data_IF_256700589645
#
_entry.id   IF_256700589645
#
_cell.length_a   1.000
_cell.length_b   1.000
_cell.length_c   1.000
_cell.angle_alpha   90.00
_cell.angle_beta   90.00
_cell.angle_gamma   90.00
#
_symmetry.space_group_name_H-M   'P 1'
#
loop_
_entity.id
_entity.type
_entity.pdbx_description
1 polymer ?
#
# COMPACT_ATOMS: atom_id res chain seq x y z
N UNK A 1 -6.43 -11.09 17.59
CA UNK A 1 -5.23 -12.25 17.80
C UNK A 1 -5.39 -11.39 19.64
N UNK A 2 -5.82 -11.79 20.59
CA UNK A 2 -5.91 -11.85 21.75
C UNK A 2 -4.72 -11.20 22.47
N UNK A 3 -4.12 -9.92 22.95
CA UNK A 3 -2.97 -9.50 23.63
C UNK A 3 -2.65 -10.34 24.90
N UNK A 4 -1.88 -11.58 24.78
CA UNK A 4 -1.77 -12.08 26.19
C UNK A 4 -0.94 -11.30 27.10
N UNK A 5 -0.97 -10.17 27.08
CA UNK A 5 -0.35 -9.37 27.96
C UNK A 5 -1.66 -8.62 28.89
N UNK A 6 -3.24 -8.72 27.90
CA UNK A 6 -4.36 -8.20 28.47
C UNK A 6 -4.89 -9.13 29.41
N UNK A 7 -5.02 -10.91 29.02
CA UNK A 7 -5.33 -11.61 29.87
C UNK A 7 -4.73 -11.75 31.02
N UNK A 8 -3.03 -11.44 31.24
CA UNK A 8 -2.47 -11.32 32.45
C UNK A 8 -2.48 -10.45 33.02
N UNK A 9 -2.91 -8.99 32.79
CA UNK A 9 -3.45 -7.89 33.55
C UNK A 9 -4.90 -8.12 34.31
N UNK A 10 -6.05 -8.67 33.61
CA UNK A 10 -7.24 -9.46 33.65
C UNK A 10 -7.31 -10.45 35.18
N UNK A 11 -6.05 -11.39 34.74
CA UNK A 11 -6.14 -12.20 35.84
C UNK A 11 -5.11 -11.74 37.01
N UNK A 12 -4.29 -10.39 36.87
CA UNK A 12 -3.84 -9.72 38.17
C UNK A 12 -4.89 -8.82 38.69
N UNK A 13 -5.29 -8.64 38.12
CA UNK A 13 -6.02 -7.17 38.60
C UNK A 13 -8.12 -7.44 39.12
N UNK A 14 -7.99 -8.93 38.26
CA UNK A 14 -9.39 -9.39 38.59
C UNK A 14 -10.59 -8.18 37.80
N UNK A 15 -10.59 -7.46 36.98
CA UNK A 15 -11.22 -6.14 36.61
C UNK A 15 -11.34 -6.88 34.59
N UNK A 16 -11.82 -7.51 34.47
CA UNK A 16 -12.33 -7.64 33.08
C UNK A 16 -13.34 -6.85 32.78
N UNK A 17 -13.89 -6.03 33.35
CA UNK A 17 -14.16 -4.67 32.61
C UNK A 17 -13.64 -3.38 31.91
N UNK A 18 -12.42 -3.56 32.51
CA UNK A 18 -11.28 -2.54 31.44
C UNK A 18 -10.77 -2.86 30.85
N UNK A 19 -10.87 -4.04 30.03
CA UNK A 19 -10.59 -4.65 28.92
C UNK A 19 -10.20 -3.77 28.19
N UNK A 20 -11.33 -3.22 27.53
CA UNK A 20 -11.07 -1.84 26.33
C UNK A 20 -10.60 -0.59 26.89
N UNK A 21 -10.21 -0.41 27.88
CA UNK A 21 -9.53 0.33 28.20
C UNK A 21 -8.31 -0.07 28.02
N UNK A 22 -7.49 -1.37 28.46
CA UNK A 22 -6.10 -1.61 28.43
C UNK A 22 -6.39 -2.23 26.60
N UNK A 23 -6.99 -2.46 26.30
CA UNK A 23 -6.68 -2.76 24.51
C UNK A 23 -6.46 -1.33 24.13
N UNK A 24 -7.03 -0.41 24.47
CA UNK A 24 -6.82 1.25 23.92
C UNK A 24 -5.23 1.59 24.34
N UNK A 25 -5.01 1.14 25.78
CA UNK A 25 -3.70 1.91 26.08
C UNK A 25 -2.41 0.63 25.75
N UNK A 26 -2.50 -0.34 25.22
CA UNK A 26 -1.96 -0.97 24.25
C UNK A 26 -1.46 -0.25 22.87
N UNK A 27 -2.79 0.09 22.27
CA UNK A 27 -2.95 0.43 21.21
C UNK A 27 -2.35 1.69 20.93
N UNK A 28 -2.51 2.89 21.96
CA UNK A 28 -1.47 3.50 22.05
C UNK A 28 -0.33 3.78 22.86
N UNK A 29 -0.02 3.23 23.53
CA UNK A 29 1.38 3.18 24.12
C UNK A 29 2.27 2.14 23.44
N UNK A 30 2.10 0.97 22.79
CA UNK A 30 2.58 0.02 22.71
C UNK A 30 3.00 -1.26 23.57
N UNK A 31 3.08 -2.62 23.24
CA UNK A 31 2.80 -3.92 24.41
C UNK A 31 4.01 -3.40 25.09
N UNK A 32 5.23 -3.28 24.81
CA UNK A 32 6.70 -2.85 25.79
C UNK A 32 6.14 -1.77 27.03
N UNK A 33 6.05 -0.79 26.63
CA UNK A 33 5.12 -0.21 27.68
C UNK A 33 4.29 -0.46 28.68
N UNK A 34 3.27 -1.29 28.22
CA UNK A 34 1.84 -1.05 28.78
C UNK A 34 2.91 -3.03 30.15
N UNK A 35 3.95 -3.25 29.50
CA UNK A 35 4.85 -4.46 30.05
C UNK A 35 5.52 -3.68 30.80
N UNK A 36 6.23 -2.98 30.63
CA UNK A 36 6.37 -2.01 31.73
C UNK A 36 5.83 -1.50 32.90
N UNK A 37 4.84 -0.81 32.80
CA UNK A 37 4.13 -0.56 34.02
C UNK A 37 2.75 -1.70 34.57
N UNK A 38 3.19 -3.08 33.60
CA UNK A 38 2.68 -4.22 34.49
C UNK A 38 3.61 -4.98 35.69
N UNK A 39 4.86 -4.48 34.83
CA UNK A 39 5.82 -5.33 35.70
C UNK A 39 5.83 -4.57 37.16
N UNK A 40 5.99 -3.49 36.92
CA UNK A 40 5.99 -2.09 38.19
C UNK A 40 4.49 -2.69 39.34
N UNK A 41 3.76 -2.41 38.16
CA UNK A 41 2.60 -3.00 39.18
C UNK A 41 2.94 -3.92 40.35
N UNK A 42 3.26 -5.54 39.27
CA UNK A 42 3.78 -6.23 40.78
C UNK A 42 4.97 -6.45 41.15
N UNK A 43 5.40 -5.58 41.31
CA UNK A 43 6.92 -4.82 42.08
C UNK A 43 6.07 -4.65 43.48
N UNK A 44 5.29 -3.91 42.95
CA UNK A 44 4.34 -2.59 43.45
C UNK A 44 3.01 -3.49 44.85
N UNK A 45 2.99 -4.36 44.46
CA UNK A 45 2.23 -5.69 44.65
C UNK A 45 2.64 -6.12 45.77
N UNK A 46 4.49 -6.61 45.35
CA UNK A 46 5.16 -7.86 45.94
C UNK A 46 5.18 -6.59 47.79
N UNK A 47 5.49 -5.82 47.36
CA UNK A 47 6.02 -4.51 48.73
C UNK A 47 4.84 -4.09 49.54
N UNK A 48 3.62 -4.56 49.05
CA UNK A 48 2.48 -4.44 49.61
C UNK A 48 2.07 -3.09 50.06
N UNK A 49 2.43 -2.03 48.91
CA UNK A 49 2.08 -0.88 48.65
C UNK A 49 1.45 -0.37 47.98
N UNK A 50 0.10 -1.73 47.57
CA UNK A 50 -0.79 -1.55 46.53
C UNK A 50 -2.25 -1.72 47.10
N UNK A 51 -3.00 -1.51 47.84
CA UNK A 51 -4.07 -2.53 47.65
C UNK A 51 -5.12 -2.40 46.34
N UNK A 52 -4.93 -1.26 45.69
CA UNK A 52 -6.12 -1.56 44.69
C UNK A 52 -5.13 -2.07 43.42
N UNK A 53 -4.62 -2.74 42.71
CA UNK A 53 -3.95 -2.91 41.55
C UNK A 53 -4.33 -2.55 40.37
N UNK A 54 -5.96 -2.77 40.02
CA UNK A 54 -6.76 -1.87 38.84
C UNK A 54 -6.30 -0.18 38.90
N UNK A 55 -6.53 0.15 39.75
CA UNK A 55 -6.27 2.07 39.76
C UNK A 55 -5.12 2.15 40.02
N UNK A 56 -4.02 1.46 40.28
CA UNK A 56 -2.73 1.83 40.08
C UNK A 56 -2.24 1.73 38.63
N UNK A 57 -2.40 0.89 38.28
CA UNK A 57 -2.30 0.65 36.81
C UNK A 57 -3.07 0.81 35.86
N UNK A 58 -4.21 1.36 36.24
CA UNK A 58 -4.73 2.65 35.25
C UNK A 58 -4.42 4.21 35.50
N UNK A 59 -3.70 4.54 36.29
CA UNK A 59 -3.61 5.57 37.08
C UNK A 59 -1.68 5.85 36.29
N UNK A 60 -1.14 4.81 36.16
CA UNK A 60 0.20 4.64 36.12
C UNK A 60 -0.04 5.03 33.71
N UNK A 61 -0.90 3.80 33.26
CA UNK A 61 -0.91 4.30 31.95
C UNK A 61 -2.01 5.40 31.37
N UNK A 62 -2.81 6.23 32.43
CA UNK A 62 -3.84 7.56 31.94
C UNK A 62 -2.64 8.58 32.43
N UNK A 63 -1.83 8.39 33.07
CA UNK A 63 -0.23 9.39 33.03
C UNK A 63 0.46 9.31 31.76
N UNK A 64 1.04 7.82 31.26
CA UNK A 64 2.08 7.78 30.12
C UNK A 64 1.18 8.62 28.76
N UNK A 65 0.02 7.82 28.75
CA UNK A 65 -0.65 8.42 27.76
C UNK A 65 -0.92 9.96 27.73
N UNK A 66 -1.28 10.59 28.75
CA UNK A 66 -1.51 12.20 29.05
C UNK A 66 0.77 12.30 28.72
N UNK A 67 1.30 11.54 29.10
CA UNK A 67 2.92 12.39 28.57
C UNK A 67 3.10 12.37 27.38
N UNK A 68 2.99 11.26 26.31
CA UNK A 68 2.47 11.53 25.21
C UNK A 68 2.27 12.01 24.09
N UNK A 69 0.99 12.66 24.93
CA UNK A 69 -0.11 13.67 24.21
C UNK A 69 0.48 14.90 24.66
N UNK A 70 1.15 15.05 25.70
CA UNK A 70 2.17 16.77 25.81
C UNK A 70 3.23 16.58 24.99
N UNK A 71 4.28 15.12 25.01
CA UNK A 71 5.48 15.51 24.08
C UNK A 71 5.14 15.53 23.23
N UNK A 72 4.15 15.14 21.87
CA UNK A 72 3.24 15.50 20.57
C UNK A 72 3.43 16.94 20.40
N UNK A 73 3.30 17.97 21.89
CA UNK A 73 3.00 19.64 21.31
C UNK A 73 4.72 20.02 21.70
N UNK A 74 5.76 19.44 21.80
CA UNK A 74 6.67 20.38 22.88
C UNK A 74 8.00 19.78 21.26
N UNK A 75 7.70 19.06 20.31
CA UNK A 75 9.25 19.27 19.42
C UNK A 75 8.83 20.28 18.57
N UNK A 76 9.92 21.26 18.13
CA UNK A 76 9.80 22.36 17.06
C UNK A 76 10.05 20.97 15.76
N UNK A 77 8.66 21.78 14.76
CA UNK A 77 8.75 20.74 13.86
C UNK A 77 9.57 21.21 12.67
N UNK A 78 10.56 20.60 12.21
CA UNK A 78 10.76 21.33 10.62
C UNK A 78 9.73 21.23 10.37
N UNK A 79 9.71 22.66 9.51
CA UNK A 79 8.37 22.72 8.56
C UNK A 79 8.48 22.21 7.48
N UNK A 80 6.40 20.69 8.17
CA UNK A 80 6.26 20.16 7.53
C UNK A 80 5.27 20.37 6.14
N UNK A 81 6.10 19.98 5.13
CA UNK A 81 5.61 20.46 3.87
C UNK A 81 3.53 19.97 4.12
N UNK A 82 3.26 20.74 3.64
CA UNK A 82 1.66 20.89 3.53
C UNK A 82 1.00 19.30 4.09
N UNK A 83 0.40 19.62 4.97
CA UNK A 83 -0.39 17.86 5.47
C UNK A 83 -0.53 17.30 4.52
N UNK A 84 -0.03 15.54 4.78
CA UNK A 84 -0.50 14.74 4.03
C UNK A 84 -2.00 14.45 4.35
N UNK A 85 -2.82 15.27 3.63
CA UNK A 85 -4.23 15.44 4.00
C UNK A 85 -4.65 13.49 3.38
N UNK A 86 -5.10 13.07 4.41
CA UNK A 86 -5.06 11.30 4.21
C UNK A 86 -6.14 11.66 2.97
N UNK A 87 -6.13 10.33 2.33
CA UNK A 87 -6.51 10.37 0.95
C UNK A 87 -7.12 9.04 0.87
N UNK A 88 -7.67 8.51 1.87
CA UNK A 88 -8.61 7.56 1.71
C UNK A 88 -10.39 7.94 1.50
N UNK A 89 -11.05 6.82 1.23
CA UNK A 89 -12.19 7.40 1.09
C UNK A 89 -12.93 7.50 2.68
N UNK A 90 -13.85 8.17 2.23
CA UNK A 90 -14.89 8.42 3.92
C UNK A 90 -15.03 7.40 4.81
N UNK A 91 -15.76 6.28 3.72
CA UNK A 91 -16.53 5.40 4.27
C UNK A 91 -16.79 3.89 3.43
N UNK A 92 -17.15 3.03 3.55
CA UNK A 92 -17.20 1.80 2.95
C UNK A 92 -17.56 1.74 1.42
N UNK A 93 -18.82 2.44 2.06
CA UNK A 93 -19.67 2.91 0.63
C UNK A 93 -19.75 4.02 -0.13
N UNK A 94 -18.48 4.97 0.06
CA UNK A 94 -17.94 5.74 -1.00
C UNK A 94 -16.83 4.73 -1.62
N UNK A 95 -16.04 4.08 -0.73
CA UNK A 95 -15.03 2.91 -1.14
C UNK A 95 -15.95 1.92 -2.98
N UNK A 96 -17.21 1.47 -2.46
CA UNK A 96 -17.89 0.85 -3.20
C UNK A 96 -18.24 1.50 -4.79
N UNK A 97 -19.13 2.96 -4.22
CA UNK A 97 -19.38 3.90 -5.21
C UNK A 97 -18.11 4.23 -6.26
N UNK A 98 -16.88 4.61 -5.73
CA UNK A 98 -15.95 4.94 -7.04
C UNK A 98 -15.76 3.49 -7.10
N UNK A 99 -15.72 2.13 -7.12
CA UNK A 99 -14.57 0.78 -7.31
C UNK A 99 -16.19 0.08 -8.91
N UNK A 100 -17.56 0.66 -8.34
CA UNK A 100 -18.55 0.35 -8.95
C UNK A 100 -19.19 1.19 -10.21
N UNK A 101 -18.23 1.98 -10.80
CA UNK A 101 -18.10 3.52 -12.10
C UNK A 101 -18.75 1.89 -13.35
N UNK A 102 -19.68 2.19 -14.18
CA UNK A 102 -20.27 2.42 -15.33
C UNK A 102 -18.84 2.67 -16.30
N UNK A 103 -18.97 1.27 -17.30
CA UNK A 103 -17.92 1.91 -18.79
C UNK A 103 -18.57 3.14 -19.23
N UNK A 104 -16.85 3.74 -19.79
CA UNK A 104 -17.33 4.93 -20.90
C UNK A 104 -18.01 5.02 -21.86
N UNK A 105 -19.03 5.94 -21.81
CA UNK A 105 -19.84 6.40 -23.22
C UNK A 105 -20.20 7.24 -23.81
N UNK A 106 -20.39 7.34 -25.26
CA UNK A 106 -20.53 8.48 -25.75
C UNK A 106 -18.88 9.01 -26.42
N UNK A 107 -19.69 10.87 -26.59
CA UNK A 107 -18.61 11.69 -27.27
C UNK A 107 -17.91 11.73 -26.18
N UNK A 108 -16.24 11.12 -25.99
CA UNK A 108 -15.04 12.00 -25.44
C UNK A 108 -14.25 13.75 -25.48
N UNK A 109 -14.81 14.34 -24.49
CA UNK A 109 -14.24 15.54 -24.66
C UNK A 109 -13.03 15.66 -23.83
N UNK A 110 -12.08 16.24 -24.58
CA UNK A 110 -10.62 16.05 -24.30
C UNK A 110 -10.59 17.35 -23.56
N UNK A 111 -9.83 16.95 -21.87
CA UNK A 111 -9.98 18.08 -20.95
C UNK A 111 -8.35 17.80 -20.30
N UNK A 112 -7.88 18.91 -19.56
CA UNK A 112 -6.75 18.55 -18.21
C UNK A 112 -7.00 18.83 -16.81
N UNK A 113 -6.82 18.70 -16.00
CA UNK A 113 -7.06 18.80 -14.50
C UNK A 113 -6.79 20.04 -14.59
N UNK A 114 -7.83 20.61 -13.79
CA UNK A 114 -7.85 21.98 -12.92
C UNK A 114 -6.07 22.28 -12.73
N UNK A 115 -5.97 21.23 -11.43
CA UNK A 115 -4.42 21.14 -10.97
C UNK A 115 -4.26 20.07 -11.02
N UNK A 116 -3.01 20.25 -11.81
CA UNK A 116 -2.31 18.86 -11.82
C UNK A 116 -1.44 17.85 -11.15
N UNK A 117 -1.38 16.96 -11.01
CA UNK A 117 -0.12 16.32 -9.90
C UNK A 117 1.47 16.79 -10.62
N UNK A 118 2.24 17.44 -8.88
CA UNK A 118 3.66 17.09 -8.67
C UNK A 118 4.08 16.04 -9.67
N UNK A 119 5.34 16.93 -10.45
CA UNK A 119 6.07 16.31 -11.50
C UNK A 119 6.99 15.34 -10.59
N UNK A 120 7.00 15.13 -9.00
CA UNK A 120 8.08 14.97 -8.67
C UNK A 120 7.64 13.58 -7.89
N UNK A 121 6.82 13.61 -7.95
CA UNK A 121 6.22 12.16 -7.31
C UNK A 121 5.01 11.36 -8.30
N UNK A 122 4.53 10.41 -8.12
CA UNK A 122 4.07 9.76 -8.62
C UNK A 122 2.29 9.15 -7.86
N UNK A 123 1.29 10.03 -8.34
CA UNK A 123 -0.23 9.41 -7.75
C UNK A 123 -0.31 8.19 -8.08
N UNK A 124 -0.44 7.55 -6.45
CA UNK A 124 -0.64 6.02 -5.98
C UNK A 124 -1.79 6.04 -5.95
N UNK A 125 -2.82 5.41 -6.78
CA UNK A 125 -4.50 4.78 -6.00
C UNK A 125 -4.48 4.19 -4.65
N UNK A 126 -5.12 4.61 -3.51
CA UNK A 126 -4.98 4.01 -2.24
C UNK A 126 -5.66 2.87 -2.53
N UNK A 127 -6.63 2.36 -3.49
CA UNK A 127 -7.35 1.15 -3.57
C UNK A 127 -6.21 0.05 -3.66
N UNK A 128 -5.28 0.25 -4.81
CA UNK A 128 -3.75 -0.88 -5.22
C UNK A 128 -3.23 -0.74 -4.14
N UNK A 129 -3.35 -2.38 -3.21
CA UNK A 129 -2.52 -2.60 -2.35
C UNK A 129 -1.40 -3.38 -3.15
N UNK A 130 -0.23 -3.60 -2.56
CA UNK A 130 0.34 -5.06 -2.74
C UNK A 130 -0.34 -6.45 -2.91
N UNK A 131 -1.56 -6.34 -2.72
CA UNK A 131 -2.38 -7.86 -3.15
C UNK A 131 -3.33 -7.91 -4.71
N UNK A 132 -2.59 -6.34 -5.13
CA UNK A 132 -3.25 -6.49 -6.78
C UNK A 132 -1.52 -6.87 -7.54
N UNK A 133 -0.77 -7.28 -7.07
CA UNK A 133 0.40 -8.18 -7.61
C UNK A 133 0.97 -9.31 -6.74
N UNK A 134 1.35 -10.09 -8.09
CA UNK A 134 2.12 -11.28 -7.33
C UNK A 134 3.61 -11.24 -8.15
N UNK A 135 4.80 -11.82 -7.68
CA UNK A 135 5.97 -12.52 -7.95
C UNK A 135 5.67 -12.99 -9.18
N UNK A 136 6.51 -13.10 -10.37
CA UNK A 136 6.95 -13.83 -11.76
C UNK A 136 6.87 -15.10 -10.85
N UNK A 137 6.98 -16.03 -9.82
CA UNK A 137 7.27 -17.26 -10.29
C UNK A 137 5.87 -17.83 -9.88
N UNK A 138 4.73 -17.01 -9.55
CA UNK A 138 3.36 -17.68 -9.66
C UNK A 138 3.00 -17.70 -11.17
N UNK A 139 2.87 -19.09 -11.04
CA UNK A 139 2.08 -19.48 -12.30
C UNK A 139 0.43 -19.94 -12.73
N UNK A 140 0.27 -19.22 -11.26
CA UNK A 140 -1.55 -19.46 -11.65
C UNK A 140 -1.93 -18.81 -12.41
N UNK A 141 -2.79 -18.83 -13.63
CA UNK A 141 -3.74 -17.90 -14.46
C UNK A 141 -4.71 -17.02 -13.64
N UNK A 142 -5.38 -17.53 -12.58
CA UNK A 142 -6.03 -16.97 -11.81
C UNK A 142 -5.93 -17.50 -10.29
N UNK A 143 -5.98 -16.78 -9.37
CA UNK A 143 -6.57 -16.91 -7.62
C UNK A 143 -7.48 -15.85 -6.85
N UNK A 144 -7.35 -16.18 -5.94
CA UNK A 144 -8.27 -15.34 -4.80
C UNK A 144 -7.73 -14.91 -3.33
N UNK A 145 -7.74 -13.74 -3.34
CA UNK A 145 -6.87 -12.97 -2.17
C UNK A 145 -7.81 -12.02 -1.43
N UNK A 146 -7.06 -11.74 -0.43
CA UNK A 146 -7.98 -11.31 0.88
C UNK A 146 -7.61 -9.48 0.60
N UNK A 147 -8.54 -8.61 -0.50
CA UNK A 147 -7.70 -6.84 -0.64
C UNK A 147 -8.56 -6.58 0.34
N UNK A 148 -7.45 -5.74 1.19
CA UNK A 148 -7.58 -4.89 2.28
C UNK A 148 -7.93 -3.19 1.97
N UNK A 149 -9.15 -2.63 2.00
CA UNK A 149 -9.43 -1.47 2.00
C UNK A 149 -9.42 -0.77 3.10
N UNK A 150 -8.40 0.87 3.48
CA UNK A 150 -8.75 1.83 4.63
C UNK A 150 -9.77 2.42 4.14
N UNK A 151 -10.34 2.92 5.06
CA UNK A 151 -11.40 3.98 5.17
C UNK A 151 -11.11 4.94 6.19
N UNK A 152 -10.99 6.43 5.60
CA UNK A 152 -10.86 7.52 6.65
C UNK A 152 -11.17 7.87 8.36
N UNK A 153 -12.64 6.68 8.57
CA UNK A 153 -13.17 6.44 9.60
C UNK A 153 -12.42 5.41 10.37
N UNK A 154 -10.97 4.86 9.70
CA UNK A 154 -10.44 3.80 10.53
C UNK A 154 -10.60 2.66 9.98
N UNK A 155 -11.90 2.31 9.75
CA UNK A 155 -12.25 1.09 9.19
C UNK A 155 -11.31 -0.27 7.90
N UNK A 156 -11.13 -1.03 8.41
CA UNK A 156 -10.36 -1.82 6.97
C UNK A 156 -11.63 -2.95 6.64
N UNK A 157 -12.09 -2.66 5.34
CA UNK A 157 -12.88 -3.57 4.52
C UNK A 157 -11.78 -4.46 4.12
N UNK A 158 -12.48 -5.57 4.42
CA UNK A 158 -11.84 -7.10 3.49
C UNK A 158 -12.72 -7.67 2.68
N UNK A 159 -11.95 -7.39 0.95
CA UNK A 159 -12.48 -8.51 0.33
C UNK A 159 -12.24 -9.20 -0.54
N UNK A 160 -12.79 -10.30 -0.86
CA UNK A 160 -12.49 -11.21 -1.33
C UNK A 160 -12.24 -10.77 -3.33
N UNK A 161 -10.91 -10.63 -3.32
CA UNK A 161 -10.61 -10.46 -4.59
C UNK A 161 -10.27 -10.94 -5.47
N UNK A 162 -10.54 -11.79 -6.84
CA UNK A 162 -10.34 -12.32 -7.90
C UNK A 162 -9.86 -11.56 -8.71
N UNK A 163 -8.06 -12.44 -8.73
CA UNK A 163 -7.09 -12.27 -9.77
C UNK A 163 -7.18 -13.16 -11.14
N UNK A 164 -7.24 -12.85 -12.08
CA UNK A 164 -6.98 -12.74 -13.90
C UNK A 164 -8.64 -13.57 -14.12
N UNK A 165 -9.46 -13.21 -13.72
CA UNK A 165 -10.95 -13.51 -14.28
C UNK A 165 -11.92 -12.01 -14.10
N UNK A 166 -12.74 -11.89 -14.99
CA UNK A 166 -13.72 -10.30 -15.27
C UNK A 166 -14.94 -10.95 -14.50
N UNK A 167 -15.09 -12.44 -14.04
CA UNK A 167 -16.16 -12.79 -13.23
C UNK A 167 -16.08 -14.15 -12.62
N UNK A 168 -16.67 -14.44 -11.41
CA UNK A 168 -16.90 -15.85 -10.73
C UNK A 168 -16.89 -16.79 -12.01
N UNK A 169 -15.92 -17.98 -11.93
CA UNK A 169 -15.81 -19.26 -13.29
C UNK A 169 -15.87 -18.94 -14.68
N UNK A 170 -15.50 -17.72 -14.51
CA UNK A 170 -15.04 -16.54 -16.23
C UNK A 170 -14.04 -17.04 -16.40
N UNK A 171 -13.34 -17.34 -17.49
CA UNK A 171 -12.24 -17.15 -18.44
C UNK A 171 -11.07 -16.60 -17.49
N UNK A 172 -10.10 -17.57 -17.90
CA UNK A 172 -8.38 -16.90 -16.43
C UNK A 172 -7.66 -16.62 -17.86
N UNK A 173 -6.86 -15.19 -17.30
CA UNK A 173 -6.69 -14.09 -18.56
C UNK A 173 -5.01 -14.02 -17.91
N UNK A 174 -4.92 -14.11 -16.83
CA UNK A 174 -3.55 -14.40 -15.98
C UNK A 174 -3.78 -13.12 -14.78
N UNK A 175 -2.84 -13.19 -13.91
CA UNK A 175 -2.80 -12.51 -12.86
C UNK A 175 -1.10 -11.19 -12.93
N UNK A 176 -1.42 -10.15 -13.06
CA UNK A 176 -0.62 -9.30 -12.80
C UNK A 176 0.21 -9.44 -11.96
N UNK A 177 1.46 -9.14 -12.65
CA UNK A 177 2.66 -9.09 -11.54
C UNK A 177 3.53 -8.06 -10.97
N UNK A 178 4.47 -8.05 -10.15
CA UNK A 178 5.19 -6.84 -9.58
C UNK A 178 5.75 -5.88 -10.67
N UNK A 179 6.16 -6.56 -12.09
CA UNK A 179 6.45 -6.16 -13.21
C UNK A 179 5.92 -4.85 -13.40
N UNK A 180 4.33 -5.33 -13.80
CA UNK A 180 3.46 -4.40 -14.49
C UNK A 180 2.83 -3.68 -13.19
N UNK A 181 3.37 -4.06 -11.85
CA UNK A 181 3.14 -2.50 -11.12
C UNK A 181 3.69 -1.69 -10.91
N UNK A 182 5.25 -2.04 -11.42
CA UNK A 182 6.84 -0.53 -11.63
C UNK A 182 6.17 0.07 -13.31
N UNK A 183 5.82 -1.11 -14.42
CA UNK A 183 4.61 -0.38 -15.47
C UNK A 183 4.06 0.60 -15.25
N UNK A 184 3.16 0.64 -14.44
CA UNK A 184 1.97 1.32 -13.87
C UNK A 184 2.47 1.93 -13.32
N UNK A 185 3.21 2.44 -12.56
CA UNK A 185 4.14 3.60 -11.80
C UNK A 185 4.67 4.52 -12.72
N UNK A 186 5.53 3.85 -13.88
CA UNK A 186 6.06 4.98 -14.55
C UNK A 186 5.36 5.22 -15.82
N UNK A 187 3.87 4.58 -16.14
CA UNK A 187 3.00 5.13 -17.02
C UNK A 187 2.25 6.28 -16.36
N UNK A 188 2.18 6.37 -15.02
CA UNK A 188 1.84 7.58 -14.41
C UNK A 188 2.60 8.77 -13.92
N UNK A 189 3.45 8.05 -13.81
CA UNK A 189 4.77 9.03 -14.06
C UNK A 189 4.60 10.34 -15.56
N UNK A 190 4.27 9.64 -16.48
CA UNK A 190 4.69 9.90 -18.08
C UNK A 190 3.02 10.74 -18.49
N UNK A 191 2.20 10.09 -17.50
CA UNK A 191 0.46 10.80 -17.99
C UNK A 191 1.09 12.43 -16.84
N UNK A 192 1.59 12.36 -15.40
CA UNK A 192 1.86 13.76 -14.71
C UNK A 192 2.74 14.38 -15.87
N UNK A 193 3.63 14.24 -16.28
CA UNK A 193 4.25 14.57 -16.69
C UNK A 193 3.91 15.24 -18.65
N UNK A 194 2.53 14.63 -18.71
CA UNK A 194 1.76 15.57 -20.07
C UNK A 194 0.61 15.84 -19.04
N UNK A 195 1.05 16.69 -18.02
CA UNK A 195 0.13 17.80 -17.41
C UNK A 195 -1.39 16.83 -16.84
N UNK A 196 -1.23 15.90 -16.76
CA UNK A 196 -2.34 14.67 -16.19
C UNK A 196 -3.87 15.25 -17.98
N UNK A 197 -3.50 14.62 -18.34
CA UNK A 197 -4.56 14.75 -19.79
C UNK A 197 -6.02 13.70 -19.37
N UNK A 198 -6.65 14.07 -19.54
CA UNK A 198 -8.56 13.02 -19.05
C UNK A 198 -9.20 13.10 -20.49
N UNK A 199 -10.49 12.14 -20.41
CA UNK A 199 -11.66 12.59 -21.13
C UNK A 199 -12.53 12.46 -20.43
N UNK A 200 -13.64 13.49 -20.53
CA UNK A 200 -14.96 13.35 -20.05
C UNK A 200 -16.24 13.08 -21.13
N UNK A 201 -16.65 11.63 -21.01
CA UNK A 201 -17.88 10.92 -21.99
C UNK A 201 -18.60 11.33 -21.73
N UNK A 202 -19.56 12.22 -22.59
CA UNK A 202 -20.99 13.01 -22.75
C UNK A 202 -22.32 12.05 -21.83
N UNK A 203 -22.43 10.65 -22.29
CA UNK A 203 -23.09 10.07 -21.98
C UNK A 203 -23.63 9.30 -19.96
N UNK A 204 -22.15 9.16 -19.96
CA UNK A 204 -22.02 8.68 -18.61
C UNK A 204 -21.86 9.63 -17.24
N UNK A 205 -20.93 10.71 -18.17
CA UNK A 205 -20.38 11.77 -17.27
C UNK A 205 -18.71 10.80 -17.00
N UNK A 206 -18.52 9.86 -17.26
CA UNK A 206 -17.29 9.11 -16.59
C UNK A 206 -16.04 9.73 -17.26
N UNK A 207 -14.90 9.99 -16.45
CA UNK A 207 -14.02 10.16 -16.79
C UNK A 207 -12.42 9.13 -16.87
N UNK A 208 -12.24 9.50 -17.94
CA UNK A 208 -10.92 8.25 -18.91
C UNK A 208 -9.75 9.42 -19.01
N UNK A 209 -9.18 8.83 -17.57
CA UNK A 209 -7.54 9.61 -17.57
C UNK A 209 -6.70 9.15 -18.60
N UNK A 210 -5.88 9.43 -19.86
CA UNK A 210 -5.44 8.75 -20.30
C UNK A 210 -3.77 9.75 -20.81
N UNK A 211 -2.82 8.92 -21.15
CA UNK A 211 -1.52 9.54 -22.03
C UNK A 211 -1.21 8.82 -23.48
N UNK A 212 -0.01 9.19 -23.93
CA UNK A 212 0.62 8.83 -24.99
C UNK A 212 2.00 8.37 -24.09
N UNK A 213 2.19 7.09 -24.50
CA UNK A 213 3.48 5.97 -23.96
C UNK A 213 4.18 5.70 -24.97
N UNK A 214 5.51 6.61 -25.43
CA UNK A 214 6.51 6.08 -25.68
C UNK A 214 6.77 4.94 -25.41
N UNK A 215 7.73 3.54 -25.65
CA UNK A 215 7.94 2.15 -24.99
C UNK A 215 9.30 2.50 -24.62
N UNK A 216 10.13 3.27 -25.62
CA UNK A 216 11.27 3.74 -25.36
C UNK A 216 11.49 4.41 -23.97
N UNK A 217 10.44 5.40 -23.77
CA UNK A 217 10.46 5.92 -22.70
C UNK A 217 10.46 5.48 -21.17
N UNK A 218 8.94 5.23 -21.52
CA UNK A 218 8.66 3.79 -20.40
C UNK A 218 9.90 2.27 -19.95
N UNK A 219 10.75 2.29 -20.85
CA UNK A 219 11.73 1.41 -20.86
C UNK A 219 12.85 2.26 -19.54
N UNK A 220 13.50 2.99 -20.34
CA UNK A 220 13.96 4.27 -19.73
C UNK A 220 13.78 4.52 -18.26
N UNK A 221 12.02 4.48 -17.72
CA UNK A 221 11.71 4.92 -16.58
C UNK A 221 11.46 3.85 -15.79
N UNK A 222 11.67 2.60 -16.04
CA UNK A 222 11.84 1.07 -15.59
C UNK A 222 13.41 0.86 -15.28
N UNK A 223 14.71 1.84 -15.78
CA UNK A 223 15.92 1.42 -15.74
C UNK A 223 16.57 0.66 -16.58
N UNK A 224 15.95 0.09 -17.84
CA UNK A 224 16.27 -1.11 -18.69
C UNK A 224 17.40 -0.14 -19.78
N UNK A 225 18.52 -0.91 -19.39
CA UNK A 225 20.34 -0.47 -19.84
C UNK A 225 20.02 -0.94 -21.44
N UNK A 226 19.63 -2.25 -21.58
CA UNK A 226 19.72 -2.60 -23.04
C UNK A 226 18.42 -3.14 -23.71
N UNK A 227 17.71 -2.24 -24.60
CA UNK A 227 16.56 -2.32 -24.79
C UNK A 227 16.53 -2.12 -26.94
N UNK A 228 16.58 -3.47 -27.19
CA UNK A 228 16.17 -4.17 -28.44
C UNK A 228 14.82 -4.59 -28.82
N UNK A 229 15.03 -4.83 -30.34
CA UNK A 229 13.48 -5.22 -30.78
C UNK A 229 12.61 -5.98 -29.68
N UNK A 230 13.39 -6.86 -29.45
CA UNK A 230 12.31 -8.31 -28.56
C UNK A 230 11.82 -7.95 -27.50
N UNK A 231 12.39 -6.80 -26.88
CA UNK A 231 11.96 -5.93 -25.27
C UNK A 231 11.67 -5.10 -25.88
N UNK A 232 11.59 -4.46 -26.92
CA UNK A 232 10.09 -3.56 -27.31
C UNK A 232 9.05 -3.89 -27.25
N UNK A 233 8.77 -5.54 -27.74
CA UNK A 233 7.70 -6.18 -28.08
C UNK A 233 7.12 -6.79 -26.85
N UNK A 234 7.82 -7.52 -25.98
CA UNK A 234 7.56 -7.83 -24.57
C UNK A 234 6.88 -6.57 -23.38
N UNK A 235 7.81 -5.76 -23.76
CA UNK A 235 7.50 -4.25 -22.98
C UNK A 235 5.99 -3.52 -23.76
N UNK A 236 6.07 -3.94 -24.66
CA UNK A 236 4.55 -3.35 -25.42
C UNK A 236 3.41 -4.54 -24.65
N UNK A 237 3.42 -5.31 -24.97
CA UNK A 237 2.62 -6.85 -24.46
C UNK A 237 2.27 -6.64 -22.79
N UNK A 238 3.49 -6.26 -22.15
CA UNK A 238 3.03 -5.97 -20.49
C UNK A 238 2.40 -4.76 -20.75
N UNK A 239 2.11 -4.29 -21.67
CA UNK A 239 1.60 -2.31 -21.26
C UNK A 239 0.10 -3.14 -21.47
N UNK A 240 -0.02 -4.34 -22.98
CA UNK A 240 -1.26 -4.43 -22.74
C UNK A 240 -2.02 -5.42 -22.48
N UNK A 241 -1.07 -6.03 -21.41
CA UNK A 241 -1.81 -7.15 -19.95
C UNK A 241 -2.28 -6.28 -18.95
N UNK A 242 -2.13 -5.14 -18.39
CA UNK A 242 -2.45 -4.21 -17.57
C UNK A 242 -4.16 -4.00 -17.93
N UNK A 243 -4.48 -3.81 -19.14
CA UNK A 243 -6.11 -4.07 -19.68
C UNK A 243 -6.60 -5.24 -20.09
N UNK A 244 -6.05 -6.66 -20.29
CA UNK A 244 -6.40 -7.52 -20.43
C UNK A 244 -6.26 -8.29 -19.27
N UNK A 245 -5.68 -8.64 -18.47
CA UNK A 245 -5.76 -8.82 -17.25
C UNK A 245 -6.30 -8.17 -16.04
N UNK A 246 -7.94 -9.01 -15.39
CA UNK A 246 -8.81 -8.31 -15.08
C UNK A 246 -8.71 -8.66 -13.27
N UNK A 247 -9.23 -7.88 -12.43
CA UNK A 247 -9.67 -7.94 -11.24
C UNK A 247 -11.73 -8.20 -10.81
N UNK A 248 -11.38 -9.37 -9.78
CA UNK A 248 -13.08 -8.94 -9.64
C UNK A 248 -13.16 -8.91 -8.27
N UNK A 249 -14.25 -8.00 -7.72
CA UNK A 249 -14.46 -7.93 -6.44
C UNK A 249 -15.43 -8.67 -5.94
N UNK A 250 -16.15 -9.55 -4.57
CA UNK A 250 -17.08 -9.82 -4.78
C UNK A 250 -17.78 -9.27 -3.21
N UNK A 251 -18.37 -8.05 -3.75
CA UNK A 251 -19.09 -7.45 -3.09
C UNK A 251 -19.91 -8.05 -2.12
N UNK A 252 -20.73 -9.05 -2.71
CA UNK A 252 -21.99 -9.99 -2.54
C UNK A 252 -21.39 -10.40 -0.92
N UNK A 253 -20.34 -10.84 -1.15
CA UNK A 253 -19.72 -11.58 0.37
C UNK A 253 -19.60 -10.63 1.50
N UNK A 254 -19.53 -9.19 1.55
CA UNK A 254 -19.95 -8.55 2.58
C UNK A 254 -21.48 -8.52 3.07
N UNK A 255 -22.33 -9.26 2.63
CA UNK A 255 -23.68 -8.88 3.04
C UNK A 255 -24.71 -7.68 2.44
N UNK A 256 -24.22 -6.95 1.76
CA UNK A 256 -24.79 -5.89 0.96
C UNK A 256 -25.91 -6.34 -0.26
N UNK A 257 -27.05 -6.28 0.49
CA UNK A 257 -28.40 -7.11 -0.14
C UNK A 257 -28.39 -6.58 -1.82
N UNK A 258 -27.73 -5.13 -2.28
CA UNK A 258 -27.83 -4.63 -3.31
C UNK A 258 -26.10 -4.58 -4.03
N UNK A 259 -25.47 -4.93 -3.60
CA UNK A 259 -23.71 -5.54 -4.33
C UNK A 259 -23.55 -5.59 -5.53
N UNK A 260 -23.78 -4.41 -6.51
CA UNK A 260 -22.97 -5.42 -7.55
C UNK A 260 -21.51 -5.98 -7.50
N UNK A 261 -21.38 -7.12 -7.95
CA UNK A 261 -19.72 -7.61 -8.18
C UNK A 261 -19.56 -7.07 -9.28
N UNK A 262 -18.25 -6.98 -9.17
CA UNK A 262 -17.41 -5.98 -10.91
C UNK A 262 -16.18 -6.48 -11.31
N UNK A 263 -16.52 -6.73 -11.66
CA UNK A 263 -14.80 -7.10 -12.97
C UNK A 263 -14.50 -5.53 -13.46
N UNK A 264 -12.99 -5.38 -12.78
CA UNK A 264 -12.37 -4.09 -13.81
C UNK A 264 -10.95 -4.83 -14.20
N UNK A 265 -10.49 -3.83 -15.45
CA UNK A 265 -8.72 -4.04 -15.27
C UNK A 265 -8.16 -2.33 -14.87
N UNK A 266 -7.01 -2.49 -15.05
CA UNK A 266 -6.09 -1.29 -14.36
C UNK A 266 -6.10 -0.28 -15.60
N UNK A 267 -6.49 -0.85 -16.52
CA UNK A 267 -6.70 0.11 -18.11
C UNK A 267 -7.54 -0.18 -18.78
N UNK A 268 -8.47 0.87 -19.41
CA UNK A 268 -9.80 0.83 -20.24
C UNK A 268 -9.31 -0.11 -21.54
N UNK A 269 -8.29 1.13 -22.15
CA UNK A 269 -8.07 1.10 -23.39
C UNK A 269 -6.46 1.31 -23.54
N UNK A 270 -6.08 0.17 -24.68
CA UNK A 270 -4.68 0.71 -25.03
C UNK A 270 -4.56 0.16 -26.75
N UNK A 271 -4.08 1.39 -26.99
CA UNK A 271 -4.28 1.53 -28.64
C UNK A 271 -2.72 1.58 -29.51
N UNK A 272 -1.85 1.19 -30.11
CA UNK A 272 -0.85 1.59 -30.98
C UNK A 272 -1.43 2.96 -31.57
N UNK A 273 -0.45 3.99 -31.51
CA UNK A 273 -0.33 5.16 -31.99
C UNK A 273 0.62 5.81 -32.77
N UNK A 274 0.31 6.44 -33.86
CA UNK A 274 1.82 6.98 -34.70
C UNK A 274 2.76 7.86 -33.73
N UNK A 275 3.79 7.40 -33.97
CA UNK A 275 4.49 8.14 -32.92
C UNK A 275 5.71 8.85 -34.14
N UNK A 276 6.22 9.90 -33.87
CA UNK A 276 7.67 9.90 -35.13
C UNK A 276 8.18 10.57 -33.77
N UNK A 277 9.79 10.56 -33.73
CA UNK A 277 10.80 11.64 -33.20
C UNK A 277 11.59 11.54 -33.83
N UNK A 278 12.39 12.93 -34.24
CA UNK A 278 13.60 13.45 -34.54
C UNK A 278 13.72 12.60 -36.51
N UNK A 279 12.27 12.10 -36.84
CA UNK A 279 12.02 12.08 -38.09
C UNK A 279 12.04 10.24 -38.41
N UNK A 280 12.16 9.60 -37.14
CA UNK A 280 12.22 7.99 -37.08
C UNK A 280 10.97 7.97 -36.53
N UNK A 281 10.32 6.62 -36.68
CA UNK A 281 8.75 5.98 -36.43
C UNK A 281 9.13 5.66 -35.09
N UNK A 282 8.26 5.63 -33.77
CA UNK A 282 8.26 5.36 -32.82
C UNK A 282 7.17 4.35 -32.72
N UNK A 283 7.57 3.38 -31.45
CA UNK A 283 6.17 2.66 -31.13
C UNK A 283 5.81 3.38 -29.98
N UNK A 284 4.58 4.33 -30.30
CA UNK A 284 3.54 4.91 -29.12
C UNK A 284 2.54 4.30 -28.82
N UNK A 285 2.35 4.12 -27.67
CA UNK A 285 0.60 3.66 -26.82
C UNK A 285 0.19 4.70 -26.75
N UNK A 286 -1.32 4.82 -27.29
CA UNK A 286 -2.29 5.70 -26.86
C UNK A 286 -2.72 4.66 -24.95
N UNK A 287 -2.66 5.06 -24.17
CA UNK A 287 -2.98 4.63 -22.75
C UNK A 287 -4.00 5.30 -22.05
N UNK A 288 -5.30 4.51 -21.82
CA UNK A 288 -6.19 5.02 -20.90
C UNK A 288 -6.57 3.81 -19.97
N UNK A 289 -6.30 4.77 -19.20
CA UNK A 289 -6.91 4.08 -17.48
C UNK A 289 -7.79 3.82 -17.22
N UNK A 290 -8.26 3.04 -16.16
CA UNK A 290 -10.10 2.40 -16.09
C UNK A 290 -11.04 3.56 -15.57
N UNK A 291 -12.07 3.57 -16.11
CA UNK A 291 -12.77 4.62 -15.30
C UNK A 291 -12.24 4.33 -13.50
N UNK A 292 -12.48 3.23 -12.95
CA UNK A 292 -12.25 3.25 -11.03
C UNK A 292 -10.83 3.95 -11.05
N UNK A 293 -9.76 3.52 -12.08
CA UNK A 293 -8.58 4.09 -11.35
C UNK A 293 -8.51 5.55 -11.63
N UNK A 294 -9.13 6.18 -12.74
CA UNK A 294 -9.39 7.53 -13.37
C UNK A 294 -10.20 8.28 -12.60
N UNK A 295 -11.39 8.05 -11.93
CA UNK A 295 -11.85 8.40 -11.05
C UNK A 295 -10.77 8.73 -9.59
N UNK A 296 -10.19 7.41 -9.03
CA UNK A 296 -9.34 8.00 -7.71
C UNK A 296 -8.42 8.81 -7.92
N UNK A 297 -7.68 8.80 -9.53
CA UNK A 297 -6.23 9.95 -9.92
C UNK A 297 -7.52 11.46 -9.34
N UNK A 298 -8.30 11.70 -10.14
CA UNK A 298 -9.17 12.75 -10.64
C UNK A 298 -8.93 13.21 -9.04
N UNK A 299 -10.03 12.42 -8.61
CA UNK A 299 -10.58 12.70 -6.69
C UNK A 299 -9.74 12.96 -5.86
N UNK A 300 -8.17 12.79 -6.20
CA UNK A 300 -7.11 12.74 -5.18
C UNK A 300 -7.31 11.47 -4.10
N UNK A 301 -7.73 10.95 -4.50
CA UNK A 301 -7.99 9.28 -3.25
C UNK A 301 -6.11 8.68 -4.03
N UNK A 302 -5.14 9.18 -3.39
CA UNK A 302 -4.07 8.71 -3.78
C UNK A 302 -3.24 8.87 -2.84
N UNK A 303 -1.99 8.15 -2.49
CA UNK A 303 -0.38 8.77 -1.97
C UNK A 303 0.22 9.00 -2.79
N UNK A 304 0.79 9.79 -2.63
CA UNK A 304 2.23 10.50 -2.99
C UNK A 304 3.85 9.64 -2.82
N UNK A 305 3.82 8.66 -4.13
CA UNK A 305 4.73 7.95 -4.20
C UNK A 305 6.26 8.31 -4.57
N UNK A 306 7.65 8.22 -4.19
CA UNK A 306 8.85 8.75 -5.19
C UNK A 306 8.84 7.85 -6.55
N UNK A 307 9.13 8.61 -7.74
CA UNK A 307 9.21 8.10 -8.67
C UNK A 307 10.20 6.84 -8.55
N UNK A 308 11.20 6.31 -7.65
CA UNK A 308 12.36 5.71 -7.77
C UNK A 308 11.01 4.13 -6.99
N UNK A 309 9.80 4.37 -7.18
CA UNK A 309 9.05 3.21 -7.19
C UNK A 309 9.16 2.25 -8.25
N UNK A 310 9.14 2.55 -9.61
CA UNK A 310 9.33 2.31 -10.81
C UNK A 310 11.06 1.12 -10.94
N UNK A 311 11.81 1.75 -9.93
CA UNK A 311 13.28 1.36 -9.95
C UNK A 311 13.10 0.02 -9.19
N UNK A 312 12.49 -0.27 -8.17
CA UNK A 312 12.80 -1.02 -7.36
C UNK A 312 12.16 -2.77 -8.08
N UNK A 313 13.08 -3.68 -8.42
CA UNK A 313 13.79 -4.50 -8.93
C UNK A 313 13.55 -5.88 -8.47
N UNK A 314 13.41 -5.83 -7.57
CA UNK A 314 13.41 -7.13 -6.41
C UNK A 314 11.75 -6.86 -5.95
N UNK A 315 10.94 -7.70 -6.77
CA UNK A 315 9.52 -8.04 -6.81
C UNK A 315 9.16 -8.48 -5.41
N UNK A 316 9.51 -9.32 -4.40
CA UNK A 316 9.33 -8.99 -3.05
C UNK A 316 9.70 -7.54 -2.16
N UNK A 317 10.75 -6.77 -2.83
CA UNK A 317 11.06 -5.44 -2.13
C UNK A 317 9.69 -4.26 -2.61
N UNK A 318 9.44 -4.35 -3.78
CA UNK A 318 8.15 -3.86 -4.57
C UNK A 318 7.25 -3.57 -3.69
N UNK A 319 6.50 -5.45 -3.57
CA UNK A 319 4.99 -5.85 -2.63
C UNK A 319 5.00 -5.25 -0.79
N UNK A 320 6.45 -5.61 -0.53
CA UNK A 320 6.56 -4.90 0.89
C UNK A 320 6.58 -3.65 1.01
N UNK A 321 7.16 -2.54 -0.17
CA UNK A 321 6.86 -1.07 -0.06
C UNK A 321 5.08 -0.39 -0.18
N UNK A 322 4.68 -1.48 -1.39
CA UNK A 322 3.19 -1.19 -1.08
C UNK A 322 2.26 -1.43 0.40
N UNK A 323 2.78 -2.42 0.78
CA UNK A 323 2.48 -2.72 2.05
C UNK A 323 2.82 -1.84 3.05
N UNK A 324 4.28 -1.93 3.28
CA UNK A 324 4.61 -1.21 4.30
C UNK A 324 4.44 0.15 4.45
N UNK A 325 4.34 1.31 3.47
CA UNK A 325 4.71 2.54 3.52
C UNK A 325 3.78 2.81 4.21
N UNK A 326 2.23 2.53 3.91
CA UNK A 326 0.93 3.60 4.24
C UNK A 326 0.98 2.97 5.34
N UNK A 327 0.96 2.08 6.06
CA UNK A 327 1.29 1.37 7.60
C UNK A 327 2.38 2.16 8.48
N UNK A 328 3.35 2.54 8.16
CA UNK A 328 4.36 3.12 8.58
C UNK A 328 3.94 4.75 9.02
N UNK A 329 3.75 5.36 7.73
CA UNK A 329 2.80 6.38 7.99
C UNK A 329 1.69 6.47 9.21
N UNK A 330 1.07 5.77 8.79
CA UNK A 330 0.06 5.84 9.61
C UNK A 330 0.35 5.60 11.61
N UNK A 331 1.69 5.18 11.89
CA UNK A 331 2.67 4.62 13.02
C UNK A 331 3.26 6.05 13.39
N UNK A 332 3.66 6.79 12.85
CA UNK A 332 4.07 8.39 12.48
C UNK A 332 5.49 7.87 13.50
N UNK A 333 6.70 7.32 12.79
CA UNK A 333 7.66 7.50 13.84
C UNK A 333 7.86 5.91 14.46
N UNK A 334 6.49 5.35 15.22
CA UNK A 334 6.62 3.66 15.96
C UNK A 334 7.26 2.60 14.96
N UNK A 335 7.32 1.72 15.85
CA UNK A 335 8.17 0.71 14.80
C UNK A 335 6.81 -0.25 14.79
N UNK A 336 6.29 -1.06 12.97
CA UNK A 336 6.00 -1.76 12.90
C UNK A 336 7.12 -3.48 13.06
N UNK A 337 6.12 -4.03 13.35
CA UNK A 337 6.70 -5.71 13.34
C UNK A 337 6.12 -6.92 13.24
N UNK A 338 6.49 -7.68 12.43
CA UNK A 338 5.81 -8.67 11.79
C UNK A 338 6.65 -9.99 11.53
N UNK A 339 6.38 -11.47 12.04
CA UNK A 339 7.12 -12.56 11.20
C UNK A 339 6.86 -12.57 10.06
N UNK A 340 7.90 -13.38 9.62
CA UNK A 340 7.67 -13.34 8.03
C UNK A 340 7.09 -14.32 7.50
N UNK A 341 6.62 -15.38 8.30
CA UNK A 341 5.73 -16.44 7.61
C UNK A 341 4.53 -15.83 7.90
N UNK A 342 3.51 -14.87 8.98
CA UNK A 342 2.56 -13.74 8.29
C UNK A 342 2.29 -12.65 7.83
N UNK A 343 3.97 -12.45 7.02
CA UNK A 343 4.13 -11.25 5.86
C UNK A 343 4.01 -12.17 4.33
N UNK A 344 4.64 -13.10 4.28
CA UNK A 344 4.28 -14.07 3.10
C UNK A 344 2.35 -14.43 3.30
N UNK A 345 1.46 -14.94 4.03
CA UNK A 345 0.53 -14.75 3.95
C UNK A 345 -0.54 -13.71 3.38
N UNK A 346 -0.07 -12.83 4.07
CA UNK A 346 -0.64 -11.01 4.05
C UNK A 346 -0.59 -10.78 2.79
N UNK A 347 0.70 -11.38 1.91
CA UNK A 347 1.15 -10.80 1.03
C UNK A 347 0.62 -11.80 -0.16
N UNK A 348 0.21 -12.93 -0.19
CA UNK A 348 -0.30 -13.65 -0.73
C UNK A 348 0.55 -14.30 -1.42
N UNK A 349 1.85 -14.16 -1.16
CA UNK A 349 2.92 -14.88 -2.09
C UNK A 349 2.43 -16.59 -2.40
N UNK A 350 3.28 -16.47 -3.69
CA UNK A 350 3.30 -18.08 -4.26
C UNK A 350 3.95 -19.06 -3.57
N UNK A 351 3.39 -20.00 -3.39
CA UNK A 351 3.71 -21.36 -2.59
C UNK A 351 5.21 -21.84 -2.75
N UNK A 352 6.32 -21.20 -1.95
CA UNK A 352 7.69 -22.18 -2.44
C UNK A 352 8.62 -22.77 -1.50
N UNK A 353 9.58 -23.70 -1.91
CA UNK A 353 9.96 -24.49 -0.94
C UNK A 353 10.86 -23.70 0.22
N UNK A 354 11.48 -22.41 0.09
CA UNK A 354 11.88 -21.78 1.26
C UNK A 354 10.94 -21.31 1.79
N UNK A 355 9.47 -21.19 1.88
CA UNK A 355 8.43 -20.68 2.82
C UNK A 355 8.58 -21.81 3.68
N UNK A 356 9.36 -23.21 3.60
CA UNK A 356 8.77 -24.12 5.02
C UNK A 356 10.01 -23.80 5.69
N UNK A 357 11.25 -23.46 5.72
CA UNK A 357 12.49 -22.77 6.30
C UNK A 357 12.78 -21.80 7.22
N UNK A 358 12.72 -21.51 8.20
CA UNK A 358 12.77 -20.53 9.01
C UNK A 358 13.93 -19.13 8.52
N UNK A 359 14.91 -20.20 8.45
CA UNK A 359 16.06 -19.23 7.94
C UNK A 359 15.85 -19.14 6.26
N UNK A 360 15.88 -19.95 5.51
CA UNK A 360 15.86 -19.10 3.73
C UNK A 360 14.28 -18.51 4.08
N UNK A 361 13.46 -18.46 4.80
CA UNK A 361 12.81 -17.00 4.55
C UNK A 361 13.35 -15.77 5.03
N UNK A 362 14.44 -15.65 5.67
CA UNK A 362 15.32 -14.99 6.28
C UNK A 362 16.13 -14.42 5.03
N UNK A 363 17.03 -15.38 4.38
CA UNK A 363 17.53 -15.33 3.55
C UNK A 363 16.88 -14.62 2.32
N UNK A 364 15.44 -14.94 2.09
CA UNK A 364 14.66 -14.46 1.18
C UNK A 364 14.51 -12.63 1.10
N UNK A 365 14.01 -12.51 2.32
CA UNK A 365 13.46 -10.94 2.89
C UNK A 365 14.33 -10.19 2.77
N UNK A 366 16.29 -10.74 3.78
CA UNK A 366 17.28 -10.11 3.34
C UNK A 366 17.40 -9.81 2.20
N UNK A 367 17.71 -10.58 1.23
CA UNK A 367 17.90 -9.81 -0.20
C UNK A 367 16.85 -9.12 -0.55
N UNK A 368 15.57 -9.13 -0.23
CA UNK A 368 14.88 -7.69 -0.85
C UNK A 368 15.19 -7.06 -0.40
N UNK A 369 15.00 -6.82 1.81
CA UNK A 369 15.26 -5.28 1.73
C UNK A 369 16.58 -4.86 1.46
N UNK A 370 17.75 -5.38 1.18
CA UNK A 370 19.31 -5.29 1.03
C UNK A 370 19.10 -4.56 -0.62
N UNK A 371 18.01 -5.25 -1.38
CA UNK A 371 18.11 -4.67 -3.14
C UNK A 371 16.90 -3.22 -2.51
N UNK A 372 16.17 -3.37 -1.39
CA UNK A 372 15.12 -1.70 -1.90
C UNK A 372 16.31 -0.48 -1.58
N UNK A 373 17.29 -1.12 -1.07
CA UNK A 373 18.91 -0.19 0.05
C UNK A 373 17.41 1.11 0.54
N UNK A 374 18.36 2.32 0.67
CA UNK A 374 17.27 3.48 1.54
C UNK A 374 16.74 4.42 0.87
N UNK A 375 15.32 3.69 1.06
CA UNK A 375 14.12 4.12 0.64
C UNK A 375 14.14 5.20 1.23
N UNK A 376 13.51 6.28 0.51
CA UNK A 376 12.54 7.87 1.11
C UNK A 376 11.74 7.42 0.82
N UNK A 377 10.42 8.19 1.38
CA UNK A 377 9.18 8.97 1.23
C UNK A 377 8.78 10.08 0.44
N UNK A 378 7.65 10.56 0.27
CA UNK A 378 8.03 11.93 -0.53
C UNK A 378 7.69 12.75 0.44
N UNK A 379 7.66 12.71 2.01
CA UNK A 379 8.05 13.99 2.92
C UNK A 379 9.33 13.46 3.30
N UNK A 380 10.60 12.75 2.70
CA UNK A 380 11.70 12.86 2.78
C UNK A 380 12.13 12.12 4.01
N UNK A 381 11.38 11.25 4.83
CA UNK A 381 11.62 10.25 5.43
C UNK A 381 12.12 9.23 5.43
N UNK A 382 13.29 8.61 5.70
CA UNK A 382 13.66 7.27 5.02
C UNK A 382 13.05 5.63 5.97
N UNK A 383 12.87 5.20 5.10
CA UNK A 383 12.37 3.70 5.49
C UNK A 383 13.30 2.67 6.37
N UNK A 384 13.45 2.49 7.31
CA UNK A 384 14.29 1.54 7.99
C UNK A 384 13.95 0.33 7.93
N UNK A 385 14.49 -1.01 7.94
CA UNK A 385 14.05 -2.45 7.99
C UNK A 385 14.89 -3.21 8.48
N UNK A 386 14.76 -3.91 9.40
CA UNK A 386 15.29 -4.87 9.82
C UNK A 386 15.02 -6.09 9.86
N UNK A 387 15.62 -7.10 9.86
CA UNK A 387 15.41 -8.82 10.53
C UNK A 387 15.59 -8.88 11.74
N UNK A 388 14.71 -9.39 12.72
CA UNK A 388 15.46 -9.86 14.32
C UNK A 388 14.91 -11.05 14.34
N UNK A 389 15.61 -11.73 15.20
CA UNK A 389 15.29 -12.99 15.66
C UNK A 389 13.88 -13.12 16.82
N UNK A 390 12.84 -13.81 16.41
CA UNK A 390 11.70 -13.96 17.09
C UNK A 390 11.83 -15.31 17.12
N UNK A 391 10.48 -15.56 18.65
CA UNK A 391 10.47 -16.37 19.27
C UNK A 391 10.49 -18.38 18.50
N UNK A 392 9.53 -18.06 17.51
CA UNK A 392 8.74 -19.03 16.69
C UNK A 392 9.12 -18.89 15.13
N UNK A 393 9.44 -17.37 14.23
CA UNK A 393 10.29 -17.10 13.47
C UNK A 393 11.25 -16.05 13.55
N UNK A 394 11.43 -15.31 12.57
CA UNK A 394 12.00 -14.27 12.03
C UNK A 394 11.61 -13.18 11.87
N UNK A 395 11.56 -11.96 12.32
CA UNK A 395 10.60 -10.85 12.64
C UNK A 395 11.34 -9.89 11.40
N UNK A 396 10.60 -9.44 10.55
CA UNK A 396 10.62 -7.83 10.10
C UNK A 396 10.26 -7.26 10.85
N UNK A 397 10.91 -6.06 11.33
CA UNK A 397 10.90 -4.80 11.83
C UNK A 397 11.00 -3.69 10.91
N UNK A 398 10.27 -2.70 10.98
CA UNK A 398 10.20 -1.36 9.92
C UNK A 398 9.21 0.05 10.76
N UNK A 399 10.30 1.01 10.19
CA UNK A 399 10.24 2.61 10.86
C UNK A 399 10.21 3.32 10.06
N UNK A 400 9.75 4.77 10.07
CA UNK A 400 9.77 6.08 9.24
C UNK A 400 11.26 6.88 10.46
N UNK A 401 12.25 7.12 9.52
CA UNK A 401 13.19 8.12 10.05
C UNK A 401 12.97 9.60 9.97
N UNK A 402 13.53 10.57 10.34
CA UNK A 402 13.59 11.56 9.98
C UNK A 402 15.16 11.56 9.95
N UNK A 403 15.72 12.63 8.74
CA UNK A 403 16.82 12.57 8.38
C UNK A 403 17.43 13.82 9.60
N UNK A 404 18.52 12.71 10.51
CA UNK A 404 19.19 13.77 10.74
C UNK A 404 19.63 14.65 9.98
N UNK A 405 19.52 16.18 9.68
CA UNK A 405 20.55 17.44 9.47
C UNK A 405 22.07 16.99 9.55
N UNK A 406 23.04 15.91 8.74
CA UNK A 406 24.12 15.86 8.74
C UNK A 406 24.61 18.11 8.98
N UNK A 407 24.67 18.02 10.15
CA UNK A 407 25.42 19.58 10.60
C UNK A 407 26.84 18.94 10.23
N UNK A 408 26.99 19.51 8.74
CA UNK A 408 28.24 19.68 8.48
C UNK A 408 29.12 20.24 9.89
N UNK A 409 29.82 19.86 10.28
CA UNK A 409 31.09 20.34 10.87
C UNK A 409 32.16 21.10 10.14
N UNK A 410 31.79 22.32 10.22
CA UNK A 410 32.88 23.45 9.82
C UNK A 410 34.35 23.17 9.67
#
# INVERSE_FOLDING_TARGET
MESYIIEDIIRLTGDAKSRAFWEKAVRILGENIVAEEFSELKYQMQTKNVHEPRKYLTALLKKRIKARETEKGKQPHPAVPEKLKTYFKENQLALFTGLSLPAAGGRAEKREMEIPYSKETIPWATFISANFFTLSTNKAKSDVVQAKFKTMDGEVTVIPMLRGRVKPKGEERGILTVEHGRILAAIKNIWVSQKTPQYVYSDTGVIGCFCLVSIRELARLLGLTDFGGQQLVQLTDKVFDLRNRSYYLDWASLGFKNAINRGFSLLEKVELAEGTRRGQMQTVLKVEFSPQLSSWLVNRNVVSRPKELAHIRSELGFLLRLYLEPILFSLNGAVYSKSLRELIDVLALPAAGWHKQRDERRHVFQKAIKSMGTQRTTDGRQIILGIEEGLTDWILTARLESVALLTKSS
#
